data_IF_690577848077
#
_entry.id   IF_690577848077
#
_cell.length_a   1.000
_cell.length_b   1.000
_cell.length_c   1.000
_cell.angle_alpha   90.00
_cell.angle_beta   90.00
_cell.angle_gamma   90.00
#
_symmetry.space_group_name_H-M   'P 1'
#
loop_
_entity.id
_entity.type
_entity.pdbx_description
1 polymer ?
#
# COMPACT_ATOMS: atom_id res chain seq x y z
N UNK A 1 -32.45 62.84 42.46
CA UNK A 1 -33.75 62.64 42.53
C UNK A 1 -33.79 61.34 42.58
N UNK A 2 -33.80 60.58 43.23
CA UNK A 2 -34.38 59.31 43.96
C UNK A 2 -33.33 57.65 43.33
N UNK A 3 -32.43 57.69 44.27
CA UNK A 3 -31.84 55.91 43.87
C UNK A 3 -33.15 55.09 44.07
N UNK A 4 -32.63 54.02 43.18
CA UNK A 4 -33.21 52.65 43.23
C UNK A 4 -32.01 51.39 42.91
N UNK A 5 -31.45 51.02 44.46
CA UNK A 5 -30.43 50.12 44.66
C UNK A 5 -31.50 48.56 44.15
N UNK A 6 -31.04 47.28 43.38
CA UNK A 6 -31.62 46.09 43.21
C UNK A 6 -30.55 45.60 43.03
N UNK A 7 -29.95 45.21 43.74
CA UNK A 7 -29.17 43.12 43.39
C UNK A 7 -30.02 42.00 43.77
N UNK A 8 -30.40 41.01 43.21
CA UNK A 8 -29.62 39.77 43.00
C UNK A 8 -29.34 39.41 41.73
N UNK A 9 -28.71 38.27 41.43
CA UNK A 9 -28.64 37.17 41.93
C UNK A 9 -27.64 36.39 41.65
N UNK A 10 -26.60 35.33 42.09
CA UNK A 10 -25.79 34.62 42.08
C UNK A 10 -26.35 33.23 41.05
N UNK A 11 -25.83 33.27 39.62
CA UNK A 11 -25.91 31.95 38.96
C UNK A 11 -24.68 31.25 39.04
N UNK A 12 -25.27 30.09 39.79
CA UNK A 12 -24.48 28.98 39.99
C UNK A 12 -24.47 28.05 39.08
N UNK A 13 -23.82 27.82 38.58
CA UNK A 13 -23.53 25.94 38.24
C UNK A 13 -24.70 25.86 36.65
N UNK A 14 -24.46 25.37 35.66
CA UNK A 14 -23.63 24.01 36.05
C UNK A 14 -22.99 23.44 34.58
N UNK A 15 -21.50 23.32 34.53
CA UNK A 15 -20.96 22.93 33.02
C UNK A 15 -21.26 21.86 32.90
N UNK A 16 -21.91 21.20 31.93
CA UNK A 16 -22.04 20.03 31.65
C UNK A 16 -20.35 19.40 31.28
N UNK A 17 -19.62 18.82 31.69
CA UNK A 17 -18.66 18.31 31.53
C UNK A 17 -18.89 16.83 30.72
N UNK A 18 -19.48 16.61 29.38
CA UNK A 18 -19.62 15.46 28.80
C UNK A 18 -18.15 14.90 28.47
N UNK A 19 -17.64 14.11 29.29
CA UNK A 19 -17.29 13.01 29.43
C UNK A 19 -17.12 11.90 28.00
N UNK A 20 -16.72 12.25 27.41
CA UNK A 20 -16.53 11.08 25.87
C UNK A 20 -15.23 10.29 26.37
N UNK A 21 -15.73 9.06 26.84
CA UNK A 21 -14.94 7.86 27.16
C UNK A 21 -14.60 7.16 25.50
N UNK A 22 -13.34 7.55 24.79
CA UNK A 22 -12.94 7.56 24.32
C UNK A 22 -12.10 5.98 24.29
N UNK A 23 -13.18 4.83 24.21
CA UNK A 23 -12.51 3.26 23.99
C UNK A 23 -11.14 3.64 22.72
N UNK A 24 -10.00 3.60 23.36
CA UNK A 24 -8.89 2.75 21.88
C UNK A 24 -8.98 0.92 22.29
N UNK A 25 -9.91 0.72 21.11
CA UNK A 25 -9.53 -1.04 20.92
C UNK A 25 -7.86 -0.44 20.13
N UNK A 26 -7.07 -0.84 21.04
CA UNK A 26 -5.90 -0.85 20.80
C UNK A 26 -5.55 -2.28 19.42
N UNK A 27 -4.92 -1.68 18.22
CA UNK A 27 -4.93 -2.86 17.57
C UNK A 27 -3.36 -3.35 18.08
N UNK A 28 -3.18 -4.52 18.56
CA UNK A 28 -2.17 -5.04 18.42
C UNK A 28 -1.06 -5.04 16.90
N UNK A 29 -0.44 -4.31 17.20
CA UNK A 29 0.55 -4.54 16.04
C UNK A 29 1.36 -5.66 16.02
N UNK A 30 0.68 -6.73 14.88
CA UNK A 30 1.66 -7.77 14.79
C UNK A 30 3.49 -7.66 14.77
N UNK A 31 4.17 -8.30 15.32
CA UNK A 31 5.16 -8.17 14.77
C UNK A 31 6.11 -8.73 13.89
N UNK A 32 6.47 -8.01 12.89
CA UNK A 32 7.26 -7.94 11.79
C UNK A 32 7.87 -9.63 11.87
N UNK A 33 7.68 -10.76 11.15
CA UNK A 33 8.42 -11.62 11.08
C UNK A 33 9.46 -12.07 10.39
N UNK A 34 10.10 -12.85 10.80
CA UNK A 34 11.54 -13.23 9.62
C UNK A 34 11.75 -12.94 7.97
N UNK A 35 10.01 -13.11 7.87
CA UNK A 35 9.85 -13.26 6.36
C UNK A 35 9.34 -11.74 6.17
N UNK A 36 8.54 -11.02 6.79
CA UNK A 36 8.26 -9.47 6.75
C UNK A 36 10.02 -8.79 6.44
N UNK A 37 10.59 -9.14 7.53
CA UNK A 37 12.25 -8.53 7.58
C UNK A 37 12.75 -8.89 6.23
N UNK A 38 12.42 -10.15 5.70
CA UNK A 38 13.45 -10.45 4.70
C UNK A 38 12.90 -9.52 3.23
N UNK A 39 11.67 -9.86 2.84
CA UNK A 39 11.14 -9.00 2.22
C UNK A 39 11.45 -7.21 2.07
N UNK A 40 11.09 -6.53 2.80
CA UNK A 40 11.44 -5.30 3.69
C UNK A 40 13.21 -4.94 3.33
N UNK A 41 13.90 -6.22 3.35
CA UNK A 41 15.49 -5.83 3.12
C UNK A 41 15.51 -5.25 1.56
N UNK A 42 16.39 -4.22 1.53
CA UNK A 42 16.26 -3.80 -0.06
C UNK A 42 17.24 -4.88 -0.51
N UNK A 43 17.17 -5.18 -1.77
CA UNK A 43 18.41 -5.41 -2.31
C UNK A 43 19.02 -4.89 -3.45
N UNK A 44 20.50 -4.75 -3.33
CA UNK A 44 21.11 -3.90 -4.47
C UNK A 44 21.40 -4.22 -5.98
N UNK A 45 20.64 -5.42 -5.85
CA UNK A 45 20.61 -6.03 -7.41
C UNK A 45 19.54 -5.60 -7.99
N UNK A 46 18.11 -5.49 -7.29
CA UNK A 46 17.16 -4.76 -7.65
C UNK A 46 16.87 -3.73 -8.56
N UNK A 47 16.18 -3.99 -9.40
CA UNK A 47 16.25 -3.24 -10.95
C UNK A 47 14.96 -3.80 -11.62
N UNK A 48 14.69 -2.56 -12.73
CA UNK A 48 13.87 -3.06 -14.64
C UNK A 48 14.20 -2.32 -14.85
N UNK A 49 13.56 -2.96 -16.61
CA UNK A 49 13.79 -2.20 -17.39
C UNK A 49 12.87 -2.34 -17.92
N UNK A 50 11.97 -1.18 -18.79
CA UNK A 50 11.18 -1.27 -19.61
C UNK A 50 11.78 -0.97 -20.99
N UNK A 51 10.98 -2.60 -21.74
CA UNK A 51 11.60 -2.91 -23.26
C UNK A 51 10.42 -1.96 -24.11
N UNK A 52 9.16 -2.42 -23.89
CA UNK A 52 8.50 -2.51 -25.17
C UNK A 52 6.33 -1.93 -24.27
N UNK A 53 5.76 -1.58 -25.51
CA UNK A 53 4.26 -2.03 -25.40
C UNK A 53 3.44 -2.47 -26.54
N UNK A 54 3.12 -3.63 -26.28
CA UNK A 54 2.41 -4.03 -27.68
C UNK A 54 0.77 -3.83 -27.22
N UNK A 55 0.19 -3.31 -28.04
CA UNK A 55 -1.78 -2.89 -28.19
C UNK A 55 -1.91 -4.25 -28.67
N UNK A 56 -3.03 -4.92 -28.54
CA UNK A 56 -4.33 -5.69 -29.51
C UNK A 56 -5.61 -5.36 -28.84
N UNK A 57 -6.82 -5.73 -29.09
CA UNK A 57 -8.32 -6.07 -29.13
C UNK A 57 -8.77 -6.28 -27.52
N UNK A 58 -7.49 -6.87 -26.93
CA UNK A 58 -7.53 -7.54 -25.59
C UNK A 58 -7.14 -6.67 -24.55
N UNK A 59 -6.08 -5.97 -25.42
CA UNK A 59 -5.66 -4.48 -24.14
C UNK A 59 -4.32 -4.32 -24.47
N UNK A 60 -3.02 -4.20 -23.45
CA UNK A 60 -1.90 -3.83 -23.77
C UNK A 60 -0.91 -5.22 -22.88
N UNK A 61 -0.07 -5.00 -23.45
CA UNK A 61 0.92 -6.19 -22.91
C UNK A 61 2.77 -5.17 -22.83
N UNK A 62 2.87 -4.59 -21.36
CA UNK A 62 3.86 -4.36 -20.96
C UNK A 62 5.09 -5.09 -20.84
N UNK A 63 6.03 -5.06 -21.43
CA UNK A 63 7.11 -6.08 -21.15
C UNK A 63 8.95 -5.50 -20.67
N UNK A 64 9.11 -5.98 -19.66
CA UNK A 64 10.09 -5.24 -18.97
C UNK A 64 11.11 -6.87 -18.71
N UNK A 65 12.63 -6.51 -18.38
CA UNK A 65 13.27 -7.50 -18.00
C UNK A 65 13.02 -6.82 -16.22
N UNK A 66 13.18 -7.73 -15.44
CA UNK A 66 13.53 -7.70 -13.72
C UNK A 66 14.41 -8.24 -13.50
N UNK A 67 15.35 -7.60 -12.87
CA UNK A 67 16.63 -8.53 -11.52
C UNK A 67 15.75 -8.30 -10.46
N UNK A 68 15.48 -9.69 -9.93
CA UNK A 68 15.19 -9.93 -8.77
C UNK A 68 15.68 -9.39 -7.13
N UNK A 69 17.02 -10.27 -7.39
CA UNK A 69 17.69 -10.92 -6.44
C UNK A 69 18.97 -10.60 -6.86
N UNK A 70 20.13 -11.11 -6.02
CA UNK A 70 21.33 -11.57 -6.25
C UNK A 70 21.26 -12.69 -5.19
N UNK A 71 21.08 -14.70 -5.62
CA UNK A 71 21.06 -15.20 -4.70
C UNK A 71 21.96 -15.86 -5.16
N UNK A 72 23.06 -16.68 -4.00
CA UNK A 72 24.38 -17.20 -4.22
C UNK A 72 25.71 -16.60 -5.13
N UNK A 73 25.67 -15.45 -5.06
CA UNK A 73 26.17 -14.45 -5.97
C UNK A 73 25.77 -14.80 -7.67
N UNK A 74 24.37 -15.41 -7.82
CA UNK A 74 24.21 -15.24 -8.97
C UNK A 74 23.26 -14.24 -9.29
N UNK A 75 23.31 -13.44 -10.30
CA UNK A 75 21.86 -12.26 -10.38
C UNK A 75 21.04 -12.55 -10.95
N UNK A 76 19.74 -13.18 -10.47
CA UNK A 76 18.07 -13.66 -10.99
C UNK A 76 17.76 -12.34 -11.62
N UNK A 77 17.23 -12.67 -13.11
CA UNK A 77 17.08 -12.29 -14.01
C UNK A 77 15.59 -12.77 -14.72
N UNK A 78 15.05 -12.21 -14.71
CA UNK A 78 13.11 -12.81 -15.62
C UNK A 78 13.26 -11.66 -16.34
N UNK A 79 11.93 -11.89 -17.07
CA UNK A 79 11.30 -11.21 -18.31
C UNK A 79 9.50 -11.30 -17.66
N UNK A 80 9.23 -10.12 -17.22
CA UNK A 80 8.37 -9.75 -16.85
C UNK A 80 7.11 -9.15 -17.75
N UNK A 81 6.22 -9.96 -17.86
CA UNK A 81 4.97 -9.06 -18.87
C UNK A 81 4.08 -8.58 -17.74
N UNK A 82 3.75 -7.43 -17.69
CA UNK A 82 2.63 -6.75 -17.45
C UNK A 82 1.28 -6.78 -18.21
N UNK A 83 0.29 -7.39 -18.28
CA UNK A 83 -0.55 -7.39 -18.99
C UNK A 83 -2.39 -6.75 -18.51
N UNK A 84 -2.32 -5.84 -18.92
CA UNK A 84 -3.43 -4.72 -18.72
C UNK A 84 -4.59 -4.88 -20.26
N UNK A 85 -5.62 -5.38 -19.25
CA UNK A 85 -6.75 -5.99 -20.09
C UNK A 85 -7.77 -4.60 -20.72
N UNK A 86 -8.42 -4.48 -21.42
CA UNK A 86 -8.96 -3.55 -22.27
C UNK A 86 -10.08 -3.13 -21.03
N UNK A 87 -10.35 -3.43 -20.68
CA UNK A 87 -11.74 -3.28 -19.50
C UNK A 87 -11.11 -3.76 -18.31
N UNK A 88 -11.06 -3.59 -17.22
CA UNK A 88 -10.28 -3.33 -15.74
C UNK A 88 -11.86 -3.31 -14.68
N UNK A 89 -12.01 -4.71 -14.68
CA UNK A 89 -13.14 -4.81 -13.92
C UNK A 89 -12.88 -4.81 -12.11
N UNK A 90 -11.78 -5.35 -11.78
CA UNK A 90 -11.42 -5.29 -10.50
C UNK A 90 -9.95 -4.73 -10.46
N UNK A 91 -10.03 -3.37 -10.37
CA UNK A 91 -8.84 -2.77 -10.20
C UNK A 91 -7.76 -2.54 -9.25
N UNK A 92 -8.26 -3.43 -8.07
CA UNK A 92 -7.35 -3.75 -6.83
C UNK A 92 -6.65 -5.00 -7.21
N UNK A 93 -6.59 -5.79 -7.49
CA UNK A 93 -6.59 -7.08 -7.87
C UNK A 93 -5.77 -7.58 -9.23
N UNK A 94 -4.65 -8.05 -8.40
CA UNK A 94 -3.59 -8.63 -9.57
C UNK A 94 -3.43 -9.95 -9.27
N UNK A 95 -2.94 -11.03 -10.66
CA UNK A 95 -2.78 -12.38 -10.59
C UNK A 95 -1.41 -12.31 -11.29
N UNK A 96 -0.41 -12.66 -9.89
CA UNK A 96 0.80 -13.50 -10.49
C UNK A 96 1.02 -14.32 -11.18
N UNK A 97 1.13 -14.48 -12.08
CA UNK A 97 1.43 -15.91 -12.86
C UNK A 97 3.22 -16.34 -13.19
N UNK A 98 3.62 -17.32 -12.43
CA UNK A 98 4.65 -17.76 -12.68
C UNK A 98 5.32 -18.95 -13.31
N UNK A 99 5.49 -18.76 -15.07
CA UNK A 99 5.90 -20.10 -15.30
C UNK A 99 7.22 -20.19 -15.47
N UNK A 100 7.25 -21.71 -16.06
CA UNK A 100 9.33 -22.18 -16.35
C UNK A 100 9.32 -21.64 -17.52
N UNK A 101 10.54 -21.44 -17.78
CA UNK A 101 11.61 -20.81 -18.71
C UNK A 101 12.80 -20.90 -18.76
N UNK A 102 13.59 -20.58 -19.53
CA UNK A 102 14.98 -19.93 -20.00
C UNK A 102 14.66 -18.88 -19.97
N UNK A 103 16.11 -17.88 -19.83
CA UNK A 103 16.00 -16.41 -20.20
C UNK A 103 16.00 -16.06 -21.48
N UNK A 104 16.22 -17.06 -22.49
CA UNK A 104 16.56 -17.15 -23.57
C UNK A 104 15.85 -17.34 -25.14
N UNK A 105 14.53 -17.45 -24.75
CA UNK A 105 13.65 -18.24 -25.46
C UNK A 105 12.22 -17.16 -25.46
N UNK A 106 11.83 -16.41 -26.36
CA UNK A 106 10.63 -15.21 -26.57
C UNK A 106 9.65 -16.60 -26.36
N UNK A 107 8.53 -16.76 -25.71
CA UNK A 107 7.39 -17.14 -25.69
C UNK A 107 6.67 -17.70 -27.09
#
# INVERSE_FOLDING_TARGET
>A
MSDISCRPIRIVSVSLLVTISISTAGSAFEKPTALDEYVAAADKSYDWTFESTSESDRGRVHRMTLISQTWQDIIWRHRLLVIEPRRITHADQVLLFITGGSTGREP
#
